data_IF_252668579689
#
_entry.id   IF_252668579689
#
_cell.length_a   1.000
_cell.length_b   1.000
_cell.length_c   1.000
_cell.angle_alpha   90.00
_cell.angle_beta   90.00
_cell.angle_gamma   90.00
#
_symmetry.space_group_name_H-M   'P 1'
#
loop_
_entity.id
_entity.type
_entity.pdbx_description
1 polymer ?
#
# COMPACT_ATOMS: atom_id res chain seq x y z
N UNK A 1 20.62 9.23 2.46
CA UNK A 1 18.92 9.80 2.00
C UNK A 1 18.58 10.82 0.98
N UNK A 2 19.35 12.06 1.53
CA UNK A 2 18.93 12.77 -0.09
C UNK A 2 19.41 12.37 -1.64
N UNK A 3 20.43 11.56 -1.82
CA UNK A 3 20.79 10.76 -2.44
C UNK A 3 19.88 9.96 -3.11
N UNK A 4 18.95 9.31 -2.53
CA UNK A 4 17.89 8.34 -2.75
C UNK A 4 16.47 9.51 -3.57
N UNK A 5 16.57 10.80 -3.21
CA UNK A 5 15.51 11.71 -3.85
C UNK A 5 15.61 12.23 -4.93
N UNK A 6 14.23 12.25 -5.91
CA UNK A 6 14.47 12.48 -7.19
C UNK A 6 14.12 13.54 -7.29
N UNK A 7 14.90 13.84 -8.07
CA UNK A 7 14.57 15.57 -8.99
C UNK A 7 13.31 15.98 -9.12
N UNK A 8 12.93 16.97 -8.74
CA UNK A 8 11.63 17.96 -8.85
C UNK A 8 11.04 17.58 -10.44
N UNK A 9 11.86 17.75 -11.82
CA UNK A 9 11.25 17.20 -13.02
C UNK A 9 11.08 15.53 -13.17
N UNK A 10 11.09 15.17 -12.59
CA UNK A 10 11.14 13.32 -12.48
C UNK A 10 9.85 13.12 -11.82
N UNK A 11 9.47 14.28 -10.79
CA UNK A 11 8.24 13.84 -10.13
C UNK A 11 7.19 14.18 -11.26
N UNK A 12 5.68 12.95 -11.33
CA UNK A 12 5.00 13.51 -11.84
C UNK A 12 4.69 15.00 -11.33
N UNK A 13 3.64 15.95 -13.05
CA UNK A 13 2.65 17.13 -12.17
C UNK A 13 2.13 17.06 -11.08
N UNK A 14 1.19 15.98 -10.64
CA UNK A 14 0.06 14.92 -9.86
C UNK A 14 0.41 13.79 -9.49
N UNK A 15 0.20 14.19 -7.85
CA UNK A 15 0.27 12.22 -7.17
C UNK A 15 -0.95 12.59 -6.47
N UNK A 16 -1.68 11.38 -6.20
CA UNK A 16 -3.08 11.11 -5.74
C UNK A 16 -2.41 9.64 -4.46
N UNK A 17 -3.39 10.65 -3.21
CA UNK A 17 -3.04 10.08 -2.04
C UNK A 17 -4.80 8.54 -1.34
N UNK A 18 -4.34 8.48 -1.18
CA UNK A 18 -5.93 7.65 -0.11
C UNK A 18 -5.79 8.11 1.22
N UNK A 19 -6.49 8.24 1.79
CA UNK A 19 -6.64 9.19 2.93
C UNK A 19 -7.94 8.43 3.35
N UNK A 20 -7.70 8.16 4.54
CA UNK A 20 -8.61 7.02 5.59
C UNK A 20 -8.76 7.25 7.11
N UNK A 21 -9.71 7.40 7.04
CA UNK A 21 -10.16 7.27 9.15
C UNK A 21 -8.71 6.69 9.91
N UNK A 22 -8.37 5.73 9.21
CA UNK A 22 -7.61 5.14 10.84
C UNK A 22 -5.76 5.55 9.74
N UNK A 23 -5.85 6.38 9.15
CA UNK A 23 -4.83 7.52 8.19
C UNK A 23 -4.84 9.09 8.57
N UNK A 24 -5.27 9.24 10.17
CA UNK A 24 -5.59 10.43 11.13
C UNK A 24 -4.24 11.07 10.93
N UNK A 25 -3.90 11.64 9.81
CA UNK A 25 -2.73 12.68 9.95
C UNK A 25 -3.45 14.18 9.76
N UNK A 26 -3.38 15.09 10.12
CA UNK A 26 -4.12 16.04 10.74
C UNK A 26 -4.71 16.76 9.45
N UNK A 27 -6.18 16.42 9.55
CA UNK A 27 -6.76 18.09 8.50
C UNK A 27 -6.09 18.54 7.67
N UNK A 28 -6.50 17.42 6.39
CA UNK A 28 -6.23 18.43 4.71
C UNK A 28 -6.67 19.82 4.52
N UNK A 29 -7.64 20.96 5.40
CA UNK A 29 -7.02 22.21 5.37
C UNK A 29 -5.63 22.62 5.75
N UNK A 30 -4.82 21.92 6.93
CA UNK A 30 -3.51 21.86 6.92
C UNK A 30 -2.36 21.89 6.53
N UNK A 31 -3.69 20.57 5.22
CA UNK A 31 -2.35 19.73 4.69
C UNK A 31 -2.09 18.38 5.55
N UNK A 32 -0.96 17.34 4.56
CA UNK A 32 -0.94 16.61 5.48
C UNK A 32 0.54 16.41 6.19
N UNK A 33 0.79 15.97 7.53
CA UNK A 33 1.82 15.48 7.73
C UNK A 33 1.96 14.30 8.91
N UNK A 34 3.18 13.68 8.49
CA UNK A 34 3.76 12.31 8.74
C UNK A 34 3.42 12.03 10.23
N UNK A 35 3.52 10.63 10.71
CA UNK A 35 3.33 10.44 12.24
C UNK A 35 4.73 11.08 12.69
N UNK A 36 5.95 10.56 12.34
CA UNK A 36 7.18 11.30 12.41
C UNK A 36 7.67 12.42 11.69
N UNK A 37 7.71 13.52 12.30
CA UNK A 37 8.34 14.46 11.64
C UNK A 37 9.54 14.83 12.17
N UNK A 38 10.27 14.51 12.93
CA UNK A 38 10.95 14.99 13.72
C UNK A 38 12.72 14.09 13.70
N UNK A 39 12.16 12.68 12.85
CA UNK A 39 12.93 12.03 12.76
C UNK A 39 13.87 12.22 11.46
N UNK A 40 15.20 12.52 11.08
CA UNK A 40 16.11 12.40 10.23
C UNK A 40 17.07 11.53 10.33
N UNK A 41 17.24 10.81 8.85
CA UNK A 41 18.85 10.22 9.14
C UNK A 41 19.37 10.28 7.97
N UNK A 42 20.97 10.12 8.16
CA UNK A 42 21.25 10.03 7.06
C UNK A 42 22.44 8.74 6.80
N UNK A 43 21.75 7.81 8.34
CA UNK A 43 22.39 6.15 7.91
C UNK A 43 22.02 5.53 7.02
N UNK A 44 22.15 4.89 5.94
CA UNK A 44 21.74 4.26 4.85
C UNK A 44 20.75 3.24 5.22
N UNK A 45 21.29 2.41 6.62
CA UNK A 45 20.76 1.03 7.28
C UNK A 45 19.12 1.55 7.92
N UNK A 46 19.90 2.49 8.85
CA UNK A 46 17.96 2.77 9.92
C UNK A 46 17.65 3.64 8.42
N UNK A 47 18.11 4.06 7.57
CA UNK A 47 16.82 4.68 6.51
C UNK A 47 16.21 3.28 5.67
N UNK A 48 16.86 2.30 5.09
CA UNK A 48 16.42 1.39 4.73
C UNK A 48 15.40 0.51 5.38
N UNK A 49 15.17 0.33 6.80
CA UNK A 49 14.59 -0.07 7.76
C UNK A 49 13.13 0.33 7.93
N UNK A 50 13.42 2.09 7.59
CA UNK A 50 12.13 2.71 8.24
C UNK A 50 11.55 2.89 6.91
N UNK A 51 11.80 2.26 5.37
CA UNK A 51 11.76 2.52 4.12
C UNK A 51 10.90 1.46 3.93
N UNK A 52 11.37 0.20 4.53
CA UNK A 52 10.71 -1.25 4.39
C UNK A 52 10.14 -1.48 5.46
N UNK A 53 9.79 -0.78 6.55
CA UNK A 53 8.44 -0.90 7.52
C UNK A 53 7.22 -0.06 6.82
N UNK A 54 7.50 0.78 6.27
CA UNK A 54 6.49 1.94 5.72
C UNK A 54 5.97 1.53 4.15
N UNK A 55 6.42 0.44 3.61
CA UNK A 55 5.71 -0.06 2.39
C UNK A 55 5.27 -1.29 2.89
N UNK A 56 5.63 -2.16 4.19
CA UNK A 56 5.38 -3.39 4.13
C UNK A 56 3.72 -3.40 5.23
N UNK A 57 3.74 -2.03 5.90
CA UNK A 57 2.78 -1.53 6.29
C UNK A 57 3.09 -1.96 8.06
N UNK A 58 4.20 -2.11 8.14
CA UNK A 58 4.45 -2.42 10.03
C UNK A 58 4.31 -1.43 10.77
N UNK A 59 3.17 -1.66 11.47
CA UNK A 59 3.69 -0.56 12.88
C UNK A 59 4.65 -0.11 13.77
N UNK A 60 5.38 0.66 13.23
CA UNK A 60 6.62 1.37 14.38
C UNK A 60 5.76 2.18 15.33
N UNK A 61 6.60 2.40 16.29
CA UNK A 61 6.80 2.85 17.72
C UNK A 61 6.74 4.74 17.17
N UNK A 62 7.00 4.70 16.55
CA UNK A 62 7.40 6.41 15.87
C UNK A 62 6.63 6.70 15.16
N UNK A 63 5.65 5.59 14.63
CA UNK A 63 5.23 5.80 13.26
C UNK A 63 6.10 5.94 11.61
N UNK A 64 5.20 6.49 10.45
CA UNK A 64 5.69 6.60 9.61
C UNK A 64 6.40 7.82 9.28
N UNK A 65 7.74 8.31 8.94
CA UNK A 65 8.08 9.24 8.40
C UNK A 65 7.63 9.94 7.12
N UNK A 66 6.48 8.82 5.98
CA UNK A 66 6.69 8.81 4.89
C UNK A 66 4.63 8.94 4.63
N UNK A 67 4.60 9.89 3.54
CA UNK A 67 3.10 10.19 3.22
C UNK A 67 3.53 9.71 1.57
N UNK A 68 2.76 8.26 1.86
CA UNK A 68 2.27 7.91 0.68
C UNK A 68 1.44 8.29 -0.50
N UNK A 69 1.66 8.92 -2.12
CA UNK A 69 0.84 8.89 -2.59
C UNK A 69 1.44 8.17 -4.29
N UNK A 70 0.36 7.92 -4.98
CA UNK A 70 0.36 7.11 -6.53
C UNK A 70 0.69 8.00 -7.74
N UNK A 71 1.57 8.14 -8.39
CA UNK A 71 1.77 8.48 -9.91
C UNK A 71 0.03 8.45 -10.44
N UNK A 72 -0.74 7.73 -10.17
CA UNK A 72 -1.89 7.17 -11.35
C UNK A 72 -3.39 7.49 -10.33
N UNK A 73 -4.06 8.12 -10.63
CA UNK A 73 -5.32 8.12 -9.72
C UNK A 73 -6.44 6.63 -10.20
N UNK A 74 -6.16 5.82 -10.88
CA UNK A 74 -6.98 4.69 -11.20
C UNK A 74 -5.87 3.49 -10.79
N UNK A 75 -5.10 3.94 -10.34
CA UNK A 75 -3.68 3.17 -8.83
C UNK A 75 -4.66 3.40 -7.50
N UNK A 76 -4.81 4.64 -7.56
CA UNK A 76 -5.04 4.84 -5.71
C UNK A 76 -6.49 4.31 -5.67
N UNK A 77 -7.38 4.52 -6.76
CA UNK A 77 -8.21 3.35 -6.78
C UNK A 77 -8.59 2.23 -6.56
N UNK A 78 -7.58 1.84 -7.30
CA UNK A 78 -7.59 0.02 -7.19
C UNK A 78 -6.41 -0.10 -5.77
N UNK A 79 -5.82 0.32 -5.27
CA UNK A 79 -5.31 0.24 -3.62
C UNK A 79 -6.08 0.47 -2.91
N UNK A 80 -7.02 1.52 -2.69
CA UNK A 80 -8.17 2.03 -2.24
C UNK A 80 -9.44 0.96 -2.40
N UNK A 81 -9.78 0.31 -3.17
CA UNK A 81 -10.61 -1.02 -3.25
C UNK A 81 -9.93 -2.13 -2.75
N UNK A 82 -9.08 -1.99 -3.09
CA UNK A 82 -8.12 -3.58 -2.14
C UNK A 82 -8.35 -3.64 -0.79
N UNK A 83 -8.28 -2.37 -0.09
CA UNK A 83 -7.49 -2.39 1.44
C UNK A 83 -9.06 -1.46 2.33
N UNK A 84 -10.55 -1.66 1.94
CA UNK A 84 -11.47 -0.86 1.65
C UNK A 84 -11.98 -1.59 3.44
N UNK A 85 -12.11 -2.85 3.47
CA UNK A 85 -12.28 -3.46 5.09
C UNK A 85 -11.51 -2.51 5.89
N UNK A 86 -10.34 -2.20 6.25
CA UNK A 86 -9.01 -1.65 6.93
C UNK A 86 -9.52 0.06 7.32
N UNK A 87 -10.36 1.01 6.58
CA UNK A 87 -10.30 1.87 6.80
C UNK A 87 -11.29 2.53 7.30
N UNK A 88 -11.91 1.92 8.26
CA UNK A 88 -13.32 2.74 9.19
C UNK A 88 -14.61 2.89 8.28
N UNK A 89 -14.38 4.21 8.55
CA UNK A 89 -15.95 4.55 7.92
C UNK A 89 -15.83 5.30 6.53
N UNK A 90 -14.93 5.55 6.24
CA UNK A 90 -14.80 5.72 4.62
C UNK A 90 -12.93 5.66 4.36
N UNK A 91 -13.05 6.72 2.76
CA UNK A 91 -11.96 6.36 2.68
C UNK A 91 -12.07 7.73 1.34
N UNK A 92 -10.99 8.38 0.80
CA UNK A 92 -11.29 9.82 -0.35
C UNK A 92 -9.69 9.28 -1.01
N UNK A 93 -9.98 10.13 -2.07
CA UNK A 93 -8.23 10.23 -3.06
C UNK A 93 -8.29 11.84 -2.62
N UNK A 94 -7.21 12.27 -2.22
CA UNK A 94 -6.30 13.05 -2.42
C UNK A 94 -5.66 13.67 -3.51
N UNK A 95 -5.85 14.64 -4.53
CA UNK A 95 -4.85 14.88 -5.50
C UNK A 95 -3.84 16.15 -4.96
N UNK A 96 -2.99 16.14 -5.07
CA UNK A 96 -1.47 16.75 -4.62
C UNK A 96 -0.71 17.20 -6.01
N UNK A 97 -0.80 18.43 -5.89
CA UNK A 97 0.23 18.72 -7.06
C UNK A 97 1.51 19.41 -6.67
N UNK A 98 2.30 18.95 -7.47
CA UNK A 98 3.64 18.55 -6.48
C UNK A 98 4.44 19.91 -7.14
N UNK A 99 3.98 21.02 -7.89
CA UNK A 99 4.98 21.78 -8.14
C UNK A 99 4.74 23.06 -6.96
N UNK A 100 3.54 22.23 -5.85
CA UNK A 100 3.79 23.66 -4.81
C UNK A 100 3.88 22.38 -3.49
N UNK A 101 5.04 21.76 -3.36
CA UNK A 101 5.27 20.88 -2.20
C UNK A 101 6.58 21.61 -1.63
N UNK A 102 7.00 22.60 -2.18
CA UNK A 102 8.01 23.37 -1.57
C UNK A 102 9.81 22.18 -1.28
N UNK A 103 10.02 22.45 -0.36
CA UNK A 103 11.85 21.95 -0.51
C UNK A 103 11.21 21.08 0.48
N UNK A 104 10.72 19.63 -0.01
CA UNK A 104 10.84 18.52 0.52
C UNK A 104 11.12 17.04 -0.25
N UNK A 105 11.62 16.03 0.46
CA UNK A 105 12.28 15.05 -0.03
C UNK A 105 10.90 14.26 -0.82
N UNK A 106 11.24 13.64 -1.83
CA UNK A 106 10.05 12.70 -2.77
C UNK A 106 10.79 11.58 -3.37
N UNK A 107 10.38 10.58 -2.84
CA UNK A 107 11.20 9.26 -3.18
C UNK A 107 9.96 8.83 -4.16
N UNK A 108 10.89 7.36 -5.33
CA UNK A 108 10.00 6.90 -5.60
C UNK A 108 10.19 5.55 -4.93
N UNK A 109 8.93 4.77 -4.69
CA UNK A 109 9.26 3.65 -3.58
C UNK A 109 9.69 2.43 -4.28
N UNK A 110 9.49 2.04 -5.56
CA UNK A 110 10.09 1.08 -6.44
C UNK A 110 11.19 0.94 -5.96
N UNK A 111 12.14 2.48 -6.46
CA UNK A 111 12.97 2.34 -6.60
C UNK A 111 14.36 3.23 -5.46
N UNK A 112 13.86 3.83 -4.37
CA UNK A 112 14.56 3.15 -2.94
C UNK A 112 14.20 1.70 -2.89
N UNK A 113 13.67 1.14 -2.66
CA UNK A 113 13.09 -0.68 -2.31
C UNK A 113 14.15 -1.27 -3.04
N UNK A 114 14.69 -1.44 -4.25
CA UNK A 114 15.44 -1.53 -4.95
C UNK A 114 16.66 -1.43 -4.57
N UNK A 115 17.14 -0.04 -4.96
CA UNK A 115 18.35 0.20 -4.39
C UNK A 115 18.94 0.27 -3.20
N UNK A 116 18.32 0.29 -1.94
CA UNK A 116 18.22 -0.37 -1.02
C UNK A 116 18.22 -2.08 -0.42
N UNK A 117 18.09 -2.50 -1.40
CA UNK A 117 17.30 -4.36 -1.18
C UNK A 117 16.64 -4.55 0.14
N UNK A 118 15.70 -3.73 0.30
CA UNK A 118 14.63 -4.17 1.13
C UNK A 118 13.86 -5.27 0.73
N UNK A 119 13.25 -5.49 1.80
CA UNK A 119 12.03 -6.64 1.45
C UNK A 119 10.97 -6.15 1.59
N UNK A 120 10.38 -6.29 0.27
CA UNK A 120 8.47 -5.95 0.04
C UNK A 120 7.80 -6.64 -0.30
N UNK A 121 7.68 -7.79 1.22
CA UNK A 121 7.22 -8.95 1.00
C UNK A 121 5.62 -8.87 1.05
N UNK A 122 5.36 -7.68 1.76
CA UNK A 122 3.93 -7.30 2.19
C UNK A 122 3.35 -6.51 0.83
N UNK A 123 3.69 -6.20 -0.05
CA UNK A 123 3.19 -5.04 -1.25
C UNK A 123 3.57 -6.08 -3.04
N UNK A 124 2.74 -5.29 -3.35
CA UNK A 124 2.78 -5.79 -5.21
C UNK A 124 3.82 -4.98 -5.84
N UNK A 125 4.72 -5.63 -6.68
CA UNK A 125 5.52 -5.20 -7.49
C UNK A 125 5.01 -3.91 -8.40
N UNK A 126 3.51 -4.06 -8.62
CA UNK A 126 2.74 -2.72 -9.63
C UNK A 126 2.39 -1.80 -9.05
N UNK A 127 2.43 -1.93 -7.28
CA UNK A 127 1.75 -0.87 -6.23
C UNK A 127 3.30 -0.19 -6.08
N UNK A 128 4.18 -0.52 -5.91
CA UNK A 128 5.79 0.10 -5.34
C UNK A 128 6.00 0.73 -6.38
N UNK A 129 6.15 0.79 -7.76
CA UNK A 129 6.51 1.25 -8.93
C UNK A 129 5.80 2.78 -9.45
N UNK A 130 4.49 2.86 -9.23
CA UNK A 130 3.35 3.82 -8.97
C UNK A 130 3.43 4.95 -7.42
N UNK A 131 4.05 4.04 -6.49
CA UNK A 131 4.15 4.82 -5.15
C UNK A 131 5.28 5.74 -5.27
N UNK A 132 5.24 6.69 -4.34
CA UNK A 132 5.73 7.97 -3.64
C UNK A 132 5.95 7.97 -2.53
N UNK A 133 6.79 8.07 -1.94
CA UNK A 133 7.11 8.40 -0.73
C UNK A 133 8.05 9.73 -0.10
N UNK A 134 6.79 10.89 -0.23
CA UNK A 134 6.93 11.97 0.70
C UNK A 134 7.20 12.30 1.92
N UNK A 135 8.33 12.76 2.10
CA UNK A 135 8.93 13.06 3.23
C UNK A 135 8.36 14.10 4.20
N UNK A 136 7.99 13.40 5.57
CA UNK A 136 7.52 14.34 6.56
C UNK A 136 5.94 15.33 6.16
N UNK A 137 5.35 15.88 5.44
CA UNK A 137 4.49 17.03 5.13
C UNK A 137 4.09 16.91 3.71
N UNK A 138 3.23 17.51 3.42
CA UNK A 138 2.60 17.85 2.09
C UNK A 138 1.29 19.45 2.20
N UNK A 139 1.79 20.08 2.15
CA UNK A 139 1.48 21.41 2.56
C UNK A 139 0.02 21.58 2.06
N UNK A 140 -1.30 22.13 2.65
CA UNK A 140 -2.42 22.37 1.89
C UNK A 140 -2.50 22.89 0.93
N UNK A 141 -1.60 23.87 0.31
CA UNK A 141 -1.76 24.34 -0.64
C UNK A 141 -1.04 23.50 -2.27
N UNK A 142 -1.00 22.45 -1.59
CA UNK A 142 -0.21 21.47 -2.60
C UNK A 142 -1.96 20.32 -2.73
N UNK A 143 -2.53 20.74 -2.06
CA UNK A 143 -4.15 19.43 -1.80
C UNK A 143 -4.85 20.26 -2.96
N UNK A 144 -5.00 20.34 -4.14
CA UNK A 144 -5.93 20.91 -4.81
C UNK A 144 -7.27 20.51 -5.05
N UNK A 145 -7.81 19.35 -4.97
CA UNK A 145 -8.93 18.37 -4.89
C UNK A 145 -9.15 17.15 -3.86
N UNK A 146 -9.95 17.00 -3.87
CA UNK A 146 -10.89 15.85 -2.79
C UNK A 146 -11.71 15.33 -3.88
N UNK A 147 -11.38 13.85 -4.56
CA UNK A 147 -12.22 13.34 -4.85
C UNK A 147 -12.53 11.86 -4.36
N UNK A 148 -13.85 10.95 -5.33
CA UNK A 148 -13.71 9.77 -4.99
C UNK A 148 -14.37 9.38 -3.42
N UNK A 149 -15.24 9.36 -2.77
CA UNK A 149 -15.25 9.07 -1.43
C UNK A 149 -16.33 7.71 -1.68
N UNK A 150 -15.11 6.71 -0.71
CA UNK A 150 -16.04 5.58 -0.40
C UNK A 150 -16.37 5.24 1.17
N UNK A 151 -18.05 5.31 1.52
CA UNK A 151 -18.43 5.06 2.82
C UNK A 151 -18.62 3.69 2.81
N UNK A 152 -18.16 2.92 3.74
CA UNK A 152 -18.90 2.30 4.42
C UNK A 152 -20.15 2.38 5.61
N UNK A 153 -20.81 2.53 4.50
CA UNK A 153 -22.37 3.10 4.85
C UNK A 153 -22.77 0.95 6.24
N UNK A 154 -22.76 1.59 7.67
CA UNK A 154 -22.94 0.28 8.44
C UNK A 154 -23.87 -0.80 7.48
N UNK A 155 -23.03 -2.19 7.07
CA UNK A 155 -23.49 -3.11 7.16
C UNK A 155 -23.89 -3.56 9.08
N UNK A 156 -24.93 -2.63 9.46
CA UNK A 156 -25.11 -2.87 10.64
C UNK A 156 -26.54 -3.72 10.43
N UNK A 157 -26.38 -4.96 11.31
CA UNK A 157 -27.22 -6.65 10.72
C UNK A 157 -28.79 -5.71 11.56
N UNK A 158 -29.13 -6.03 10.14
CA UNK A 158 -30.81 -6.00 9.75
C UNK A 158 -30.96 -7.08 10.50
N UNK A 159 -30.80 -7.72 11.69
CA UNK A 159 -31.23 -8.76 12.55
C UNK A 159 -32.34 -8.37 13.46
N UNK A 160 -32.84 -7.32 13.57
CA UNK A 160 -33.49 -6.96 14.44
C UNK A 160 -35.02 -7.61 13.48
N UNK A 161 -35.38 -8.61 14.34
CA UNK A 161 -36.65 -9.68 14.07
C UNK A 161 -37.43 -9.02 15.21
N UNK A 162 -37.96 -7.76 14.73
CA UNK A 162 -38.97 -7.14 15.61
C UNK A 162 -39.96 -8.41 14.87
N UNK A 163 -40.01 -9.07 16.56
CA UNK A 163 -41.02 -9.87 16.60
C UNK A 163 -42.62 -9.02 16.96
N UNK A 164 -43.10 -8.91 15.91
CA UNK A 164 -44.55 -8.75 15.82
C UNK A 164 -45.43 -9.51 14.68
N UNK A 165 -45.95 -10.17 15.72
CA UNK A 165 -46.86 -11.53 15.65
C UNK A 165 -48.24 -10.56 15.23
N UNK A 166 -48.56 -10.39 13.64
CA UNK A 166 -49.52 -10.14 13.28
C UNK A 166 -50.45 -11.21 12.10
N UNK A 167 -51.02 -12.04 12.58
CA UNK A 167 -52.04 -12.63 11.65
C UNK A 167 -52.56 -12.14 10.68
N UNK A 168 -52.22 -13.02 9.32
CA UNK A 168 -53.04 -12.79 7.98
C UNK A 168 -52.59 -13.58 6.86
N UNK A 169 -53.92 -14.62 6.76
CA UNK A 169 -54.42 -14.69 5.81
C UNK A 169 -53.80 -15.31 4.34
N UNK A 170 -53.78 -16.72 4.43
CA UNK A 170 -53.06 -17.50 3.13
C UNK A 170 -53.72 -16.90 1.69
N UNK A 171 -53.19 -16.62 0.70
CA UNK A 171 -53.31 -16.79 -0.68
C UNK A 171 -52.26 -17.11 -1.69
N UNK A 172 -52.27 -18.72 -1.25
CA UNK A 172 -51.62 -19.06 -2.66
C UNK A 172 -51.50 -18.89 -4.06
N UNK A 173 -50.63 -18.16 -4.53
CA UNK A 173 -50.17 -18.35 -6.25
C UNK A 173 -49.02 -19.11 -6.34
N UNK A 174 -48.93 -20.02 -6.96
CA UNK A 174 -47.71 -20.16 -7.72
C UNK A 174 -47.42 -19.44 -9.35
N UNK A 175 -46.30 -19.20 -9.24
CA UNK A 175 -45.44 -19.20 -10.64
C UNK A 175 -44.07 -19.18 -10.44
N UNK A 176 -44.13 -20.08 -10.93
CA UNK A 176 -42.42 -20.96 -11.39
C UNK A 176 -42.59 -20.03 -12.46
N UNK A 177 -40.93 -19.12 -12.43
CA UNK A 177 -40.12 -18.96 -13.28
C UNK A 177 -38.89 -19.59 -13.74
N UNK A 178 -39.00 -20.29 -14.63
CA UNK A 178 -37.38 -21.07 -14.76
C UNK A 178 -36.58 -19.86 -15.80
N UNK A 179 -35.37 -19.23 -14.97
CA UNK A 179 -34.22 -18.70 -15.23
C UNK A 179 -33.40 -19.73 -16.25
N UNK A 180 -33.10 -19.73 -17.67
CA UNK A 180 -32.06 -20.84 -18.23
C UNK A 180 -31.59 -19.70 -18.89
N UNK A 181 -30.26 -19.93 -18.51
CA UNK A 181 -29.03 -19.52 -18.86
C UNK A 181 -28.11 -19.93 -20.34
N UNK A 182 -28.02 -19.44 -21.25
CA UNK A 182 -27.61 -20.16 -22.24
C UNK A 182 -26.47 -20.25 -22.23
N UNK A 183 -25.81 -21.42 -22.28
CA UNK A 183 -24.52 -22.08 -22.84
C UNK A 183 -23.18 -21.62 -23.16
N UNK A 184 -22.17 -22.41 -22.45
CA UNK A 184 -21.19 -22.04 -22.24
C UNK A 184 -20.45 -23.49 -23.11
N UNK A 185 -19.60 -23.73 -24.31
CA UNK A 185 -19.31 -24.92 -24.67
C UNK A 185 -18.04 -25.03 -24.15
N UNK A 186 -18.13 -26.53 -23.99
CA UNK A 186 -17.04 -27.44 -23.07
C UNK A 186 -15.28 -27.39 -24.05
N UNK A 187 -14.98 -27.78 -23.11
CA UNK A 187 -13.31 -28.17 -23.60
C UNK A 187 -12.98 -29.45 -22.59
N UNK A 188 -12.96 -30.74 -22.96
CA UNK A 188 -12.16 -31.70 -22.54
C UNK A 188 -10.52 -31.59 -22.49
N UNK A 189 -9.40 -32.35 -21.72
CA UNK A 189 -7.97 -32.26 -21.69
C UNK A 189 -7.49 -32.82 -20.70
N UNK A 190 -7.76 -34.01 -20.42
CA UNK A 190 -6.37 -34.62 -19.34
C UNK A 190 -5.45 -34.90 -20.35
N UNK A 191 -4.44 -34.41 -19.56
CA UNK A 191 -3.40 -35.34 -19.89
C UNK A 191 -2.50 -35.39 -18.32
N UNK A 192 -1.79 -36.12 -18.08
CA UNK A 192 -0.86 -36.56 -17.37
C UNK A 192 0.61 -36.31 -17.37
N UNK A 193 1.59 -35.67 -16.52
CA UNK A 193 2.94 -36.66 -16.64
C UNK A 193 3.53 -36.44 -15.33
N UNK A 194 4.08 -37.63 -14.86
CA UNK A 194 4.94 -37.76 -13.79
C UNK A 194 5.91 -37.79 -14.21
N UNK A 195 7.07 -37.83 -12.62
CA UNK A 195 8.63 -37.91 -12.72
C UNK A 195 9.41 -36.60 -12.98
N UNK A 196 10.09 -36.43 -11.48
CA UNK A 196 11.05 -36.65 -10.43
C UNK A 196 12.33 -36.64 -11.33
N UNK A 197 13.38 -36.13 -10.50
CA UNK A 197 15.01 -36.08 -9.95
C UNK A 197 15.09 -34.92 -9.71
N UNK A 198 15.57 -34.92 -8.38
CA UNK A 198 16.84 -35.11 -7.63
C UNK A 198 18.20 -34.79 -7.96
N UNK A 199 18.74 -33.63 -7.11
CA UNK A 199 20.17 -33.94 -6.57
C UNK A 199 20.62 -32.69 -5.51
N UNK A 200 20.34 -33.03 -4.37
CA UNK A 200 21.37 -32.74 -3.20
C UNK A 200 22.46 -32.89 -4.01
N UNK A 201 23.22 -31.73 -3.68
CA UNK A 201 25.18 -32.15 -2.88
C UNK A 201 24.95 -30.71 -2.13
N UNK A 202 24.91 -31.19 -0.61
CA UNK A 202 26.06 -30.66 0.54
C UNK A 202 27.43 -30.47 -0.23
N UNK A 203 28.10 -29.69 -0.17
CA UNK A 203 29.87 -29.85 0.53
C UNK A 203 30.34 -28.97 1.42
N UNK A 204 30.12 -29.40 2.47
CA UNK A 204 31.24 -28.56 3.54
C UNK A 204 32.63 -29.10 3.28
N UNK A 205 33.52 -27.79 3.55
CA UNK A 205 34.63 -28.17 3.97
C UNK A 205 35.79 -26.79 4.00
N UNK A 206 35.69 -25.93 5.03
CA UNK A 206 36.46 -25.99 5.95
C UNK A 206 38.05 -24.72 5.39
N UNK A 207 37.73 -23.88 6.54
CA UNK A 207 39.46 -23.23 6.86
C UNK A 207 40.59 -22.88 6.57
N UNK A 208 40.83 -21.84 6.55
CA UNK A 208 42.19 -20.94 7.34
C UNK A 208 42.48 -20.11 6.97
N UNK A 209 43.28 -19.26 7.83
CA UNK A 209 44.02 -17.98 7.68
C UNK A 209 43.65 -16.20 7.88
N UNK A 210 43.78 -15.95 9.61
CA UNK A 210 44.09 -14.53 9.49
C UNK A 210 45.81 -14.46 9.55
N UNK A 211 46.16 -13.61 9.18
CA UNK A 211 47.15 -13.25 10.06
C UNK A 211 46.75 -11.47 10.26
N UNK A 212 46.70 -10.75 11.18
CA UNK A 212 48.10 -9.66 11.87
C UNK A 212 48.44 -8.88 11.14
N UNK A 213 47.97 -7.42 11.49
CA UNK A 213 49.00 -6.68 11.80
C UNK A 213 49.76 -5.73 11.21
N UNK A 214 49.62 -4.17 11.70
CA UNK A 214 50.62 -3.15 11.22
C UNK A 214 49.58 -1.67 11.52
N UNK A 215 49.68 -1.60 12.74
CA UNK A 215 50.23 -0.01 13.40
C UNK A 215 50.97 0.34 11.95
N UNK A 216 50.41 2.00 11.79
CA UNK A 216 51.34 3.20 11.38
C UNK A 216 50.65 4.42 12.74
N UNK A 217 51.16 5.08 13.24
CA UNK A 217 51.09 6.27 13.86
C UNK A 217 52.53 6.98 13.09
N UNK A 218 52.07 8.18 12.48
CA UNK A 218 52.31 9.75 12.69
C UNK A 218 51.70 10.57 13.29
#
# INVERSE_FOLDING_TARGET
MDEHSIPRTQIPERLYRVQHDQSFKKDAEKGLVASDVTTFTEDSEEFASVVQSHINGIKEEYGSLFISAFASKTRAEDWMCRKWRSYGEGAQILEIETSHLGHGYVYRAGEVAHTLEVDVSGTTYGDLHNEYLILHRVPARAIIARRARMMTHGLEDRDSAGDSSSDATMASRQSSVSFQWPGLPGKKGQAASKTIIGIQRETETEFVGSPRGSIWRL
#
